data_IF_047915205451
#
_entry.id   IF_047915205451
#
_cell.length_a   1.000
_cell.length_b   1.000
_cell.length_c   1.000
_cell.angle_alpha   90.00
_cell.angle_beta   90.00
_cell.angle_gamma   90.00
#
_symmetry.space_group_name_H-M   'P 1'
#
loop_
_entity.id
_entity.type
_entity.pdbx_description
1 polymer ?
#
# COMPACT_ATOMS: atom_id res chain seq x y z
N UNK A 1 -5.22 -24.25 -42.50
CA UNK A 1 -4.56 -23.05 -42.48
C UNK A 1 -3.18 -22.24 -41.98
N UNK A 2 -2.31 -22.14 -42.68
CA UNK A 2 -0.98 -21.82 -42.01
C UNK A 2 -1.33 -20.81 -40.91
N UNK A 3 -0.65 -20.19 -39.27
CA UNK A 3 -0.45 -19.72 -38.81
C UNK A 3 0.14 -18.97 -39.05
N UNK A 4 0.40 -17.72 -39.83
CA UNK A 4 1.53 -16.47 -39.85
C UNK A 4 1.57 -15.78 -38.52
N UNK A 5 2.45 -16.90 -37.88
CA UNK A 5 2.37 -16.09 -36.39
C UNK A 5 3.82 -16.22 -36.28
N UNK A 6 4.48 -15.10 -36.06
CA UNK A 6 5.55 -14.42 -35.84
C UNK A 6 6.25 -14.50 -34.22
N UNK A 7 6.88 -15.58 -34.19
CA UNK A 7 7.94 -15.69 -32.82
C UNK A 7 8.81 -14.51 -32.66
N UNK A 8 8.55 -13.63 -31.85
CA UNK A 8 9.37 -12.70 -31.09
C UNK A 8 10.39 -13.72 -29.95
N UNK A 9 11.52 -13.38 -30.90
CA UNK A 9 13.03 -14.21 -30.23
C UNK A 9 13.64 -13.20 -28.73
N UNK A 10 12.62 -11.86 -28.76
CA UNK A 10 13.16 -10.89 -27.53
C UNK A 10 11.95 -11.29 -25.98
N UNK A 11 11.03 -11.62 -26.46
CA UNK A 11 9.63 -11.63 -25.75
C UNK A 11 9.31 -13.01 -25.31
N UNK A 12 10.17 -14.54 -26.08
CA UNK A 12 9.48 -15.45 -26.27
C UNK A 12 8.15 -15.96 -26.64
N UNK A 13 7.56 -15.39 -27.32
CA UNK A 13 5.94 -15.38 -27.61
C UNK A 13 5.96 -15.83 -29.10
N UNK A 14 4.75 -16.51 -29.68
CA UNK A 14 4.50 -16.15 -30.67
C UNK A 14 3.39 -15.12 -30.92
N UNK A 15 3.68 -14.14 -31.69
CA UNK A 15 2.61 -13.24 -31.75
C UNK A 15 1.00 -13.41 -32.28
N UNK A 16 -0.25 -13.65 -31.62
CA UNK A 16 -1.06 -14.11 -31.94
C UNK A 16 -1.91 -13.62 -31.03
N UNK A 17 -3.51 -13.06 -31.65
CA UNK A 17 -4.34 -12.45 -31.04
C UNK A 17 -4.50 -12.82 -28.74
N UNK A 18 -4.14 -14.44 -28.93
CA UNK A 18 -4.66 -15.16 -27.69
C UNK A 18 -3.15 -15.01 -26.81
N UNK A 19 -2.13 -14.55 -27.67
CA UNK A 19 -0.97 -14.99 -26.82
C UNK A 19 -0.89 -12.95 -25.84
N UNK A 20 -1.15 -12.21 -27.12
CA UNK A 20 -1.74 -11.15 -26.50
C UNK A 20 -2.22 -10.58 -25.45
N UNK A 21 -3.48 -11.12 -25.53
CA UNK A 21 -4.16 -10.87 -24.21
C UNK A 21 -4.39 -11.54 -23.09
N UNK A 22 -3.18 -12.81 -23.45
CA UNK A 22 -2.61 -13.71 -22.00
C UNK A 22 -1.62 -12.87 -21.54
N UNK A 23 -0.77 -11.80 -22.25
CA UNK A 23 0.50 -11.27 -21.49
C UNK A 23 -0.14 -9.75 -20.97
N UNK A 24 -1.65 -9.51 -21.85
CA UNK A 24 -2.32 -8.42 -21.32
C UNK A 24 -2.83 -8.74 -19.70
N UNK A 25 -3.70 -9.98 -19.53
CA UNK A 25 -4.29 -10.54 -18.07
C UNK A 25 -2.85 -10.72 -17.05
N UNK A 26 -1.28 -11.58 -17.64
CA UNK A 26 -0.67 -11.75 -16.67
C UNK A 26 0.20 -10.24 -16.36
N UNK A 27 0.12 -9.42 -17.09
CA UNK A 27 0.68 -7.78 -16.44
C UNK A 27 -0.44 -7.01 -15.86
N UNK A 28 -1.37 -7.03 -15.77
CA UNK A 28 -2.73 -6.76 -15.42
C UNK A 28 -2.99 -7.51 -13.51
N UNK A 29 -2.85 -8.35 -13.92
CA UNK A 29 -2.60 -10.06 -12.55
C UNK A 29 -1.46 -9.14 -11.93
N UNK A 30 -0.04 -8.83 -12.41
CA UNK A 30 1.01 -8.34 -11.82
C UNK A 30 1.10 -7.51 -11.09
N UNK A 31 0.07 -6.70 -11.91
CA UNK A 31 -0.57 -4.76 -11.36
C UNK A 31 -1.46 -5.23 -9.85
N UNK A 32 -2.52 -5.42 -9.83
CA UNK A 32 -2.89 -6.33 -8.98
C UNK A 32 -2.32 -7.10 -7.77
N UNK A 33 -1.70 -7.77 -7.90
CA UNK A 33 -0.70 -8.69 -7.30
C UNK A 33 0.30 -7.71 -6.04
N UNK A 34 1.10 -7.12 -7.02
CA UNK A 34 2.02 -6.34 -6.41
C UNK A 34 1.08 -5.35 -5.51
N UNK A 35 -0.07 -4.84 -5.78
CA UNK A 35 -0.52 -3.82 -4.48
C UNK A 35 -1.39 -4.54 -3.19
N UNK A 36 -1.66 -5.75 -3.97
CA UNK A 36 -2.10 -6.71 -2.81
C UNK A 36 -0.96 -7.22 -1.75
N UNK A 37 0.57 -7.48 -2.40
CA UNK A 37 1.44 -7.19 -1.46
C UNK A 37 1.76 -6.02 -0.27
N UNK A 38 1.56 -5.05 -1.32
CA UNK A 38 2.08 -3.94 -0.67
C UNK A 38 0.92 -3.40 0.62
N UNK A 39 -0.11 -3.73 0.12
CA UNK A 39 -1.21 -3.63 1.59
C UNK A 39 -1.15 -4.89 2.35
N UNK A 40 -0.82 -6.15 2.14
CA UNK A 40 -0.27 -7.03 3.31
C UNK A 40 0.59 -6.68 4.11
N UNK A 41 2.36 -6.38 3.59
CA UNK A 41 3.00 -5.46 4.48
C UNK A 41 2.78 -4.69 5.08
N UNK A 42 2.11 -3.45 4.49
CA UNK A 42 1.26 -2.20 5.41
C UNK A 42 0.27 -2.73 6.61
N UNK A 43 -0.43 -3.78 6.33
CA UNK A 43 -1.64 -4.11 6.85
C UNK A 43 -0.56 -5.14 8.08
N UNK A 44 0.06 -5.63 8.15
CA UNK A 44 0.97 -6.37 9.12
C UNK A 44 1.94 -5.59 9.78
N UNK A 45 2.26 -4.44 9.51
CA UNK A 45 3.27 -3.45 10.49
C UNK A 45 2.42 -2.64 10.96
N UNK A 46 1.03 -1.91 10.27
CA UNK A 46 0.08 -1.36 11.04
C UNK A 46 -0.47 -1.77 12.39
N UNK A 47 -0.94 -3.05 12.21
CA UNK A 47 -1.37 -3.91 13.45
C UNK A 47 -0.41 -4.39 14.43
N UNK A 48 1.19 -4.53 14.23
CA UNK A 48 1.92 -4.33 15.04
C UNK A 48 2.06 -3.07 15.74
N UNK A 49 2.18 -1.90 15.23
CA UNK A 49 2.56 -0.61 15.77
C UNK A 49 1.00 -0.22 16.81
N UNK A 50 -0.05 -0.63 16.24
CA UNK A 50 -1.10 -0.33 17.05
C UNK A 50 -0.89 -1.31 18.55
N UNK A 51 -0.27 -2.36 18.86
CA UNK A 51 -0.52 -3.29 19.57
C UNK A 51 1.11 -2.49 20.35
N UNK A 52 1.82 -2.39 19.55
CA UNK A 52 2.91 -1.59 20.39
C UNK A 52 2.82 0.01 21.48
N UNK A 53 1.93 0.60 20.44
CA UNK A 53 1.37 2.05 20.84
C UNK A 53 0.11 1.77 22.04
N UNK A 54 -0.88 0.76 21.65
CA UNK A 54 -1.66 0.14 22.81
C UNK A 54 -0.64 0.25 24.04
N UNK A 55 0.34 -0.70 24.39
CA UNK A 55 1.00 -0.96 25.64
C UNK A 55 1.50 -0.17 25.90
N UNK A 56 2.40 1.83 25.28
CA UNK A 56 2.54 2.25 25.74
C UNK A 56 1.45 3.04 26.33
N UNK A 57 0.39 3.37 26.26
CA UNK A 57 -0.88 4.12 26.61
C UNK A 57 -1.20 3.38 27.56
N UNK A 58 -1.58 1.98 28.08
CA UNK A 58 -2.07 1.18 28.54
C UNK A 58 -2.24 1.65 30.44
N UNK A 59 -2.64 2.77 30.98
CA UNK A 59 -3.45 2.75 32.02
C UNK A 59 -4.26 4.08 32.06
N UNK A 60 -4.76 4.48 31.16
CA UNK A 60 -6.21 5.26 31.11
C UNK A 60 -6.91 5.32 30.19
N UNK A 61 -7.08 4.88 29.03
CA UNK A 61 -7.82 5.09 27.98
C UNK A 61 -9.03 4.01 27.61
N UNK A 62 -10.37 4.23 27.76
CA UNK A 62 -11.26 3.43 27.73
C UNK A 62 -11.59 3.32 26.13
N UNK A 63 -12.23 1.92 26.23
CA UNK A 63 -12.34 1.03 25.08
C UNK A 63 -12.61 1.87 23.24
N UNK A 64 -13.58 2.85 23.54
CA UNK A 64 -13.75 3.83 22.42
C UNK A 64 -12.59 4.24 21.72
N UNK A 65 -11.86 5.43 22.61
CA UNK A 65 -10.63 5.77 22.12
C UNK A 65 -9.19 4.70 22.04
N UNK A 66 -9.81 3.55 22.31
CA UNK A 66 -8.63 2.66 21.50
C UNK A 66 -9.00 1.75 20.53
N UNK A 67 -10.22 1.81 20.20
CA UNK A 67 -10.70 1.46 18.61
C UNK A 67 -10.22 2.53 18.03
N UNK A 68 -10.97 3.74 17.81
CA UNK A 68 -10.71 5.05 17.48
C UNK A 68 -9.19 4.72 16.80
N UNK A 69 -8.01 5.08 17.85
CA UNK A 69 -6.46 5.28 17.74
C UNK A 69 -6.27 3.87 16.65
N UNK A 70 -6.82 2.61 16.69
CA UNK A 70 -6.40 0.99 16.08
C UNK A 70 -6.54 2.01 14.99
N UNK A 71 -7.95 2.05 15.06
CA UNK A 71 -8.43 2.20 13.50
C UNK A 71 -8.00 3.10 12.18
N UNK A 72 -7.27 4.35 13.12
CA UNK A 72 -6.65 5.54 12.73
C UNK A 72 -5.30 5.02 12.58
N UNK A 73 -4.25 4.40 12.77
CA UNK A 73 -3.01 4.14 12.86
C UNK A 73 -2.91 2.98 11.46
N UNK A 74 -4.12 1.91 11.80
CA UNK A 74 -3.87 0.92 10.75
C UNK A 74 -4.77 1.46 9.06
N UNK A 75 -5.76 2.29 9.28
CA UNK A 75 -6.34 3.07 8.46
C UNK A 75 -4.90 4.27 7.72
N UNK A 76 -3.96 4.89 8.74
CA UNK A 76 -2.80 5.36 7.54
C UNK A 76 -2.24 4.47 6.63
N UNK A 77 -1.66 3.31 7.45
CA UNK A 77 -0.98 2.63 6.78
C UNK A 77 -1.25 1.81 5.55
N UNK A 78 -2.47 1.50 5.71
CA UNK A 78 -3.27 1.11 4.55
C UNK A 78 -3.42 1.95 3.02
N UNK A 79 -3.84 3.14 4.04
CA UNK A 79 -4.20 4.35 3.14
C UNK A 79 -2.89 4.13 1.87
N UNK A 80 -1.26 4.19 2.67
CA UNK A 80 -0.25 4.92 1.84
C UNK A 80 -0.09 4.06 0.63
N UNK A 81 -0.43 2.90 0.83
CA UNK A 81 0.28 2.29 -0.08
C UNK A 81 0.08 2.36 -1.16
N UNK A 82 -0.95 2.77 -2.19
CA UNK A 82 -1.02 2.99 -3.32
C UNK A 82 0.11 4.25 -3.90
N UNK A 83 0.14 5.09 -2.93
CA UNK A 83 0.89 6.38 -3.32
C UNK A 83 2.55 6.17 -3.20
N UNK A 84 2.80 5.26 -1.95
CA UNK A 84 4.27 4.26 -2.07
C UNK A 84 4.87 3.60 -3.25
N UNK A 85 3.76 2.68 -3.68
CA UNK A 85 3.56 2.04 -4.86
C UNK A 85 3.87 2.57 -5.88
N UNK A 86 3.27 3.53 -6.07
CA UNK A 86 3.73 4.35 -7.48
C UNK A 86 4.69 5.65 -7.37
N UNK A 87 5.17 5.61 -6.29
CA UNK A 87 6.13 6.86 -5.78
C UNK A 87 5.83 8.38 -6.24
N UNK A 88 4.24 8.16 -5.58
CA UNK A 88 3.31 9.42 -5.25
C UNK A 88 3.64 9.95 -3.81
N UNK A 89 4.31 11.09 -3.56
CA UNK A 89 4.16 11.38 -1.88
C UNK A 89 2.42 12.39 -1.54
N UNK A 90 1.91 12.87 -2.68
CA UNK A 90 0.47 13.01 -2.51
C UNK A 90 0.01 12.48 -2.63
N UNK A 91 -0.13 11.45 -3.52
CA UNK A 91 -1.54 10.26 -3.16
C UNK A 91 -0.87 9.88 -1.97
N UNK A 92 0.16 9.40 -1.28
CA UNK A 92 0.64 8.42 0.21
C UNK A 92 0.22 9.21 0.84
N UNK A 93 -0.17 11.16 0.56
CA UNK A 93 -0.81 11.47 2.11
C UNK A 93 -1.56 11.48 1.64
N UNK A 94 -2.78 12.22 0.79
CA UNK A 94 -4.35 12.17 0.47
C UNK A 94 -4.54 10.81 0.90
N UNK A 95 -4.36 9.31 0.29
CA UNK A 95 -4.56 8.05 0.99
C UNK A 95 -4.58 7.95 2.44
N UNK A 96 -3.53 8.53 3.04
CA UNK A 96 -2.78 8.37 4.92
C UNK A 96 -4.39 9.39 5.40
N UNK A 97 -4.16 10.41 4.93
CA UNK A 97 -5.69 10.99 5.29
C UNK A 97 -6.99 10.55 5.56
N UNK A 98 -7.33 9.97 4.16
CA UNK A 98 -8.49 9.03 3.98
C UNK A 98 -8.51 8.13 5.08
N UNK A 99 -7.97 7.11 4.88
CA UNK A 99 -7.07 6.21 6.04
C UNK A 99 -7.39 6.30 6.98
N UNK A 100 -6.43 7.49 7.54
CA UNK A 100 -7.45 7.78 9.04
C UNK A 100 -8.51 8.28 9.39
N UNK A 101 -9.18 8.79 8.57
CA UNK A 101 -10.57 9.36 8.61
C UNK A 101 -11.79 7.76 8.55
N UNK A 102 -11.55 7.34 7.50
CA UNK A 102 -11.84 6.09 7.09
C UNK A 102 -11.91 4.86 8.39
N UNK A 103 -10.81 5.14 8.69
CA UNK A 103 -10.18 3.79 10.17
C UNK A 103 -10.72 4.43 11.32
N UNK A 104 -11.24 5.71 11.70
CA UNK A 104 -11.55 6.28 12.74
C UNK A 104 -12.97 5.93 12.94
N UNK A 105 -13.52 6.44 11.87
CA UNK A 105 -15.12 6.13 11.78
C UNK A 105 -15.51 4.79 11.95
N UNK A 106 -14.65 3.84 11.28
CA UNK A 106 -15.08 1.99 11.56
C UNK A 106 -14.40 2.39 12.79
N UNK A 107 -13.56 2.03 13.57
CA UNK A 107 -12.92 1.62 14.74
C UNK A 107 -14.14 2.82 15.95
N UNK A 108 -14.91 3.96 15.86
CA UNK A 108 -15.78 4.65 16.89
C UNK A 108 -17.24 3.58 16.51
N UNK A 109 -17.31 3.29 15.28
CA UNK A 109 -18.48 2.48 15.18
C UNK A 109 -18.73 0.84 15.48
N UNK A 110 -17.14 0.34 15.54
CA UNK A 110 -16.96 -1.20 16.13
C UNK A 110 -17.61 -1.48 17.40
N UNK A 111 -17.40 -0.74 18.18
CA UNK A 111 -18.41 -0.89 19.93
C UNK A 111 -19.98 -1.06 20.11
N UNK A 112 -20.75 0.21 19.47
CA UNK A 112 -21.99 0.33 19.10
C UNK A 112 -22.98 -1.41 18.05
N UNK A 113 -21.47 -1.42 16.93
CA UNK A 113 -22.06 -2.81 15.94
C UNK A 113 -21.72 -3.70 17.21
N UNK A 114 -20.91 -3.92 17.34
CA UNK A 114 -20.31 -5.07 18.49
C UNK A 114 -21.21 -5.87 19.82
N UNK A 115 -22.15 -4.40 20.18
CA UNK A 115 -23.27 -4.58 21.23
C UNK A 115 -24.61 -4.61 20.37
N UNK A 116 -24.76 -4.39 19.14
CA UNK A 116 -26.00 -4.84 18.71
C UNK A 116 -26.03 -6.36 18.36
N UNK A 117 -24.53 -6.94 17.99
CA UNK A 117 -24.43 -8.18 17.82
C UNK A 117 -23.93 -9.31 18.96
N UNK A 118 -23.77 -8.85 20.10
CA UNK A 118 -23.40 -9.74 21.24
C UNK A 118 -24.97 -10.93 21.49
N UNK A 119 -25.52 -10.66 21.06
CA UNK A 119 -26.52 -11.53 21.19
C UNK A 119 -26.82 -12.99 20.42
N UNK A 120 -25.20 -13.17 19.35
CA UNK A 120 -25.40 -14.29 19.07
C UNK A 120 -23.66 -14.79 18.66
N UNK A 121 -23.57 -16.18 19.24
CA UNK A 121 -21.70 -16.47 19.25
C UNK A 121 -21.93 -16.59 17.65
N UNK A 122 -20.44 -16.51 17.33
CA UNK A 122 -19.58 -15.78 16.11
C UNK A 122 -19.68 -14.89 14.97
N UNK A 123 -20.52 -14.01 15.35
CA UNK A 123 -20.93 -12.55 15.00
C UNK A 123 -19.89 -11.57 15.18
N UNK A 124 -18.70 -11.53 15.94
CA UNK A 124 -17.63 -11.41 15.91
C UNK A 124 -17.02 -10.77 14.70
N UNK A 125 -16.53 -11.48 13.82
CA UNK A 125 -16.17 -11.32 12.29
C UNK A 125 -16.90 -10.32 11.38
N UNK A 126 -18.57 -10.21 12.08
CA UNK A 126 -18.89 -9.08 11.35
C UNK A 126 -18.89 -7.68 11.49
N UNK A 127 -18.46 -7.30 12.91
CA UNK A 127 -17.99 -5.79 13.56
C UNK A 127 -16.60 -5.41 12.59
N UNK A 128 -16.52 -6.27 12.77
CA UNK A 128 -15.05 -6.05 11.66
C UNK A 128 -15.18 -5.62 9.91
N UNK A 129 -15.49 -6.79 9.92
CA UNK A 129 -16.44 -7.22 8.62
C UNK A 129 -16.52 -4.85 8.07
N UNK A 130 -17.81 -4.67 8.77
CA UNK A 130 -18.16 -3.30 8.59
C UNK A 130 -17.38 -2.36 8.82
N UNK A 131 -16.51 -2.79 10.36
CA UNK A 131 -15.52 -1.39 10.51
C UNK A 131 -14.48 -0.91 9.28
N UNK A 132 -13.93 -2.42 9.01
CA UNK A 132 -13.17 -2.39 7.78
C UNK A 132 -13.26 -2.19 6.32
N UNK A 133 -14.94 -2.64 5.80
CA UNK A 133 -15.94 -1.64 5.05
C UNK A 133 -15.66 -0.68 4.95
N UNK A 134 -15.96 0.27 5.93
CA UNK A 134 -15.98 1.68 6.16
C UNK A 134 -14.71 2.26 5.62
N UNK A 135 -13.37 1.94 6.54
CA UNK A 135 -11.98 2.24 6.60
C UNK A 135 -11.99 1.82 4.41
N UNK A 136 -12.24 1.09 4.10
CA UNK A 136 -11.84 0.74 2.98
C UNK A 136 -12.03 1.31 1.47
N UNK A 137 -13.69 1.84 2.21
CA UNK A 137 -14.25 2.33 1.02
C UNK A 137 -13.79 4.39 1.22
N UNK A 138 -13.15 4.57 2.34
CA UNK A 138 -12.75 6.09 2.14
C UNK A 138 -10.95 5.74 1.42
N UNK A 139 -10.65 4.56 2.06
CA UNK A 139 -8.85 4.07 1.15
C UNK A 139 -9.56 4.23 -0.73
N UNK A 140 -10.42 3.45 -0.90
CA UNK A 140 -10.85 3.34 -2.54
C UNK A 140 -11.02 4.72 -3.11
N UNK A 141 -11.61 5.74 -2.15
CA UNK A 141 -11.63 6.84 -2.70
C UNK A 141 -10.65 7.80 -3.73
N UNK A 142 -9.73 7.24 -2.60
CA UNK A 142 -8.57 8.19 -3.00
C UNK A 142 -8.21 8.41 -4.32
N UNK A 143 -7.99 7.19 -5.12
CA UNK A 143 -7.54 7.35 -6.64
C UNK A 143 -8.39 8.03 -7.52
N UNK A 144 -9.60 7.76 -7.61
CA UNK A 144 -10.83 9.07 -8.00
C UNK A 144 -11.12 10.33 -7.94
N UNK A 145 -10.66 10.21 -6.40
CA UNK A 145 -10.30 11.95 -6.17
C UNK A 145 -9.34 12.63 -6.41
N UNK A 146 -8.38 12.07 -6.70
CA UNK A 146 -6.96 12.34 -7.34
C UNK A 146 -7.05 12.57 -8.80
N UNK A 147 -7.79 11.79 -9.81
CA UNK A 147 -8.18 12.07 -11.08
C UNK A 147 -9.49 12.81 -11.21
N UNK A 148 -10.08 13.62 -9.88
CA UNK A 148 -10.78 14.46 -10.06
C UNK A 148 -12.51 14.23 -11.05
N UNK A 149 -12.89 13.30 -10.39
CA UNK A 149 -13.94 12.80 -11.05
C UNK A 149 -14.67 12.03 -10.03
N UNK A 150 -15.54 12.38 -9.83
CA UNK A 150 -16.41 12.07 -8.92
C UNK A 150 -17.22 10.21 -8.94
N UNK A 151 -17.26 9.94 -10.42
CA UNK A 151 -17.18 8.91 -10.49
C UNK A 151 -16.59 7.60 -10.46
N UNK A 152 -15.27 8.15 -10.82
CA UNK A 152 -14.34 6.63 -10.16
C UNK A 152 -14.14 7.39 -8.77
N UNK A 153 -14.36 8.22 -8.19
CA UNK A 153 -13.73 8.04 -6.99
C UNK A 153 -14.80 7.25 -5.92
N UNK A 154 -16.13 7.28 -6.46
CA UNK A 154 -17.31 6.30 -6.31
C UNK A 154 -16.97 4.99 -6.00
N UNK A 155 -16.94 4.85 -7.80
CA UNK A 155 -16.25 3.58 -8.16
C UNK A 155 -14.96 2.38 -7.29
N UNK A 156 -14.00 3.96 -6.48
CA UNK A 156 -13.09 3.34 -6.10
C UNK A 156 -13.56 2.99 -4.12
N UNK A 157 -14.46 3.85 -3.81
CA UNK A 157 -15.04 3.65 -2.49
C UNK A 157 -15.84 2.47 -2.73
N UNK A 158 -16.38 2.03 -3.55
CA UNK A 158 -17.49 0.98 -3.83
C UNK A 158 -16.41 -0.52 -3.32
N UNK A 159 -15.32 -0.81 -4.34
CA UNK A 159 -14.38 -1.92 -4.43
C UNK A 159 -13.73 -1.40 -3.38
N UNK A 160 -13.16 -0.02 -2.50
CA UNK A 160 -12.69 -0.33 -1.10
C UNK A 160 -13.85 -1.13 -0.21
N UNK A 161 -14.83 -0.68 -0.17
CA UNK A 161 -16.00 -1.37 1.24
C UNK A 161 -16.08 -2.60 1.11
N UNK A 162 -15.83 -3.31 -0.35
CA UNK A 162 -15.78 -5.13 -0.85
C UNK A 162 -14.91 -5.32 -0.35
N UNK A 163 -13.61 -4.51 -1.10
CA UNK A 163 -12.38 -5.35 -0.45
C UNK A 163 -12.22 -5.03 1.27
N UNK A 164 -12.41 -4.07 1.96
CA UNK A 164 -12.07 -3.97 3.32
C UNK A 164 -12.87 -4.51 4.10
N UNK A 165 -14.33 -5.21 3.62
CA UNK A 165 -15.66 -6.04 4.22
C UNK A 165 -14.83 -7.49 4.21
N UNK A 166 -14.53 -8.07 3.14
CA UNK A 166 -13.70 -9.39 2.75
C UNK A 166 -12.51 -9.27 3.79
N UNK A 167 -11.88 -8.11 3.43
CA UNK A 167 -10.63 -8.35 4.62
C UNK A 167 -11.02 -8.43 5.69
N UNK A 168 -11.27 -7.36 6.81
CA UNK A 168 -12.08 -7.54 7.83
C UNK A 168 -12.62 -8.61 7.88
N UNK A 169 -13.73 -9.20 7.23
CA UNK A 169 -14.18 -10.93 7.62
C UNK A 169 -13.14 -12.20 7.80
N UNK A 170 -12.16 -11.98 6.39
CA UNK A 170 -11.11 -12.85 6.39
C UNK A 170 -9.98 -13.00 7.59
N UNK A 171 -9.62 -11.55 7.87
CA UNK A 171 -8.34 -11.34 8.94
C UNK A 171 -8.91 -11.70 10.30
N UNK A 172 -10.07 -11.36 10.91
CA UNK A 172 -10.94 -11.88 11.78
C UNK A 172 -11.42 -13.49 12.46
N UNK A 173 -11.88 -14.35 11.13
CA UNK A 173 -11.66 -15.36 11.28
C UNK A 173 -10.62 -16.35 11.15
N UNK A 174 -9.66 -15.43 10.56
CA UNK A 174 -8.23 -16.29 10.58
C UNK A 174 -7.59 -15.89 12.16
N UNK A 175 -7.53 -14.73 12.49
CA UNK A 175 -6.98 -14.61 14.11
C UNK A 175 -7.97 -15.69 15.24
N UNK A 176 -9.42 -15.48 14.80
CA UNK A 176 -10.36 -16.63 15.88
C UNK A 176 -9.64 -17.67 15.97
N UNK A 177 -9.50 -18.26 14.84
CA UNK A 177 -9.27 -19.81 14.37
C UNK A 177 -8.06 -19.74 14.62
N UNK A 178 -7.02 -18.90 14.39
CA UNK A 178 -5.37 -19.61 14.82
C UNK A 178 -5.32 -19.33 16.43
N UNK A 179 -6.08 -18.60 17.31
CA UNK A 179 -6.36 -18.78 18.65
C UNK A 179 -6.65 -19.86 19.20
N UNK A 180 -8.27 -20.19 18.66
CA UNK A 180 -8.80 -21.22 19.34
C UNK A 180 -8.08 -22.52 18.94
N UNK A 181 -6.99 -23.06 17.56
CA UNK A 181 -6.83 -24.13 17.57
C UNK A 181 -5.54 -24.66 17.43
N UNK A 182 -4.65 -23.43 17.54
CA UNK A 182 -3.33 -23.49 17.78
C UNK A 182 -3.09 -23.08 19.61
N UNK A 183 -3.74 -21.94 20.17
CA UNK A 183 -3.57 -21.16 21.45
C UNK A 183 -2.27 -20.77 21.43
N UNK A 184 -1.72 -19.75 20.46
CA UNK A 184 -0.25 -19.76 20.70
C UNK A 184 0.14 -19.36 21.80
N UNK A 185 1.15 -20.19 22.79
CA UNK A 185 1.86 -19.87 24.06
C UNK A 185 2.71 -19.19 23.83
N UNK A 186 3.75 -18.71 23.22
CA UNK A 186 4.90 -17.48 22.73
C UNK A 186 4.10 -15.73 22.62
N UNK A 187 4.97 -14.91 22.82
CA UNK A 187 4.72 -13.71 23.02
C UNK A 187 4.92 -13.18 21.49
N UNK A 188 6.13 -13.75 20.86
CA UNK A 188 6.22 -13.65 19.47
C UNK A 188 5.17 -13.91 18.82
N UNK A 189 4.39 -15.25 19.18
CA UNK A 189 3.70 -15.98 18.09
C UNK A 189 2.12 -15.12 18.13
N UNK A 190 2.05 -14.68 19.06
CA UNK A 190 0.63 -14.04 19.04
C UNK A 190 0.81 -12.85 18.36
N UNK A 191 1.60 -12.34 18.56
CA UNK A 191 2.19 -10.87 17.10
C UNK A 191 2.32 -10.83 16.48
N UNK A 192 2.77 -12.38 15.56
CA UNK A 192 2.77 -12.44 14.20
C UNK A 192 1.26 -12.95 13.98
N UNK A 193 0.51 -13.44 14.89
CA UNK A 193 -0.96 -13.97 14.18
C UNK A 193 -1.47 -12.47 13.98
N UNK A 194 -1.77 -11.28 15.31
CA UNK A 194 -2.15 -10.27 14.76
C UNK A 194 -1.54 -9.45 13.74
N UNK A 195 -0.28 -9.53 13.19
CA UNK A 195 0.69 -8.94 12.25
C UNK A 195 0.05 -9.73 10.94
N UNK A 196 -0.38 -11.11 11.06
CA UNK A 196 -0.83 -11.88 9.61
C UNK A 196 -2.44 -11.38 9.63
N UNK A 197 -3.06 -11.45 10.60
CA UNK A 197 -4.86 -11.10 10.75
C UNK A 197 -4.40 -9.59 10.18
N UNK A 198 -3.74 -8.70 10.59
CA UNK A 198 -3.79 -7.26 9.86
C UNK A 198 -3.31 -7.26 7.98
N UNK A 199 -2.30 -7.76 7.76
CA UNK A 199 -1.57 -8.34 6.48
C UNK A 199 -2.93 -8.97 5.31
N UNK A 200 -3.65 -10.34 5.97
CA UNK A 200 -4.89 -10.37 4.99
C UNK A 200 -5.75 -9.44 5.09
N UNK A 201 -6.22 -8.21 5.98
CA UNK A 201 -7.37 -7.21 5.44
C UNK A 201 -6.62 -6.37 4.38
N UNK A 202 -4.94 -5.59 4.60
CA UNK A 202 -4.75 -4.92 3.89
C UNK A 202 -4.66 -5.88 2.45
N UNK A 203 -4.20 -6.96 2.14
CA UNK A 203 -3.78 -7.56 0.60
C UNK A 203 -5.32 -7.99 0.53
N UNK A 204 -6.32 -8.36 0.60
CA UNK A 204 -7.87 -8.67 0.17
C UNK A 204 -8.46 -6.84 0.02
N UNK A 205 -7.96 -6.10 0.99
CA UNK A 205 -8.34 -4.36 0.35
C UNK A 205 -7.75 -4.09 -0.44
N UNK A 206 -6.28 -3.81 -1.31
CA UNK A 206 -5.22 -3.69 -2.25
C UNK A 206 -5.17 -4.56 -3.40
N UNK A 207 -5.71 -5.70 -2.99
CA UNK A 207 -6.36 -6.38 -4.65
C UNK A 207 -7.44 -5.85 -5.27
N UNK A 208 -8.64 -5.35 -4.07
CA UNK A 208 -9.69 -4.70 -4.86
C UNK A 208 -9.54 -3.76 -5.60
N UNK A 209 -9.07 -3.18 -4.63
CA UNK A 209 -8.59 -1.72 -4.92
C UNK A 209 -7.54 -1.87 -5.96
N UNK A 210 -6.78 -2.41 -6.26
CA UNK A 210 -5.76 -2.39 -7.69
C UNK A 210 -6.64 -3.19 -8.92
N UNK A 211 -7.55 -3.86 -8.04
CA UNK A 211 -8.72 -4.40 -9.65
C UNK A 211 -9.57 -2.99 -10.48
N UNK A 212 -10.03 -2.30 -9.76
CA UNK A 212 -10.74 -0.97 -10.05
C UNK A 212 -10.23 -0.24 -10.82
N UNK A 213 -8.52 0.08 -9.82
CA UNK A 213 -8.00 1.18 -10.32
C UNK A 213 -7.42 0.91 -11.77
N UNK A 214 -7.09 -0.30 -12.33
CA UNK A 214 -6.08 -0.84 -13.37
C UNK A 214 -7.63 -1.17 -14.65
N UNK A 215 -8.83 -1.75 -14.19
CA UNK A 215 -9.62 -1.72 -15.35
C UNK A 215 -10.56 -0.58 -15.57
N UNK A 216 -10.83 0.32 -14.31
CA UNK A 216 -11.82 1.60 -14.57
C UNK A 216 -11.05 2.95 -14.50
N UNK A 217 -10.41 2.92 -13.61
CA UNK A 217 -9.62 4.17 -13.01
C UNK A 217 -9.02 5.13 -13.93
N UNK A 218 -8.11 4.18 -14.26
CA UNK A 218 -6.44 4.15 -15.36
C UNK A 218 -6.40 4.15 -16.26
N UNK A 219 -7.55 4.07 -17.16
CA UNK A 219 -7.63 4.21 -18.22
C UNK A 219 -7.19 5.37 -19.42
N UNK A 220 -5.67 5.46 -19.43
CA UNK A 220 -5.20 6.35 -19.88
C UNK A 220 -5.22 5.81 -21.22
N UNK A 221 -4.97 7.20 -22.29
CA UNK A 221 -4.86 7.35 -23.72
C UNK A 221 -2.74 6.97 -23.96
N UNK A 222 -3.14 6.03 -24.67
CA UNK A 222 -1.77 5.82 -25.28
C UNK A 222 -1.36 7.11 -25.74
N UNK A 223 -0.43 7.57 -26.30
CA UNK A 223 0.27 8.77 -27.02
C UNK A 223 1.47 7.81 -28.04
N UNK A 224 1.33 7.11 -29.40
CA UNK A 224 2.56 6.70 -29.86
C UNK A 224 3.34 7.69 -30.28
N UNK A 225 3.35 8.87 -30.26
CA UNK A 225 4.63 9.77 -30.64
C UNK A 225 5.04 10.04 -29.59
N UNK A 226 4.84 10.20 -28.16
CA UNK A 226 5.23 10.43 -27.15
C UNK A 226 6.73 9.88 -26.34
N UNK A 227 7.79 10.81 -26.67
CA UNK A 227 9.25 10.65 -25.94
C UNK A 227 9.42 11.40 -24.73
N UNK A 228 8.83 12.06 -24.18
CA UNK A 228 8.98 12.44 -22.89
C UNK A 228 7.60 13.03 -22.28
N UNK A 229 7.13 13.16 -20.68
CA UNK A 229 6.28 13.31 -20.47
C UNK A 229 6.69 14.37 -19.62
N UNK A 230 5.92 15.48 -20.07
CA UNK A 230 5.89 16.99 -19.84
C UNK A 230 4.93 17.03 -18.74
N UNK A 231 4.83 17.59 -17.47
CA UNK A 231 3.90 18.03 -16.67
C UNK A 231 3.12 19.02 -16.84
N UNK A 232 1.51 19.31 -17.34
CA UNK A 232 1.19 20.43 -17.71
C UNK A 232 1.07 21.35 -16.81
N UNK A 233 1.70 21.37 -15.02
CA UNK A 233 0.99 21.94 -13.82
C UNK A 233 2.46 22.82 -13.78
N UNK A 234 3.73 21.89 -13.92
CA UNK A 234 5.10 22.57 -13.26
C UNK A 234 5.69 22.61 -14.67
N UNK A 235 5.46 22.18 -15.84
CA UNK A 235 6.72 21.94 -16.82
C UNK A 235 7.62 20.86 -16.86
N UNK A 236 8.02 20.34 -15.72
CA UNK A 236 9.17 19.58 -15.10
C UNK A 236 8.58 18.05 -16.42
N UNK A 237 10.06 17.99 -16.62
CA UNK A 237 10.45 16.32 -17.47
C UNK A 237 9.96 14.94 -16.79
N UNK A 238 9.42 14.53 -17.03
CA UNK A 238 8.88 13.44 -16.18
C UNK A 238 9.90 12.11 -17.20
N UNK A 239 10.09 10.53 -16.47
CA UNK A 239 10.18 9.40 -17.20
C UNK A 239 8.78 8.54 -17.85
N UNK A 240 8.89 8.31 -18.96
CA UNK A 240 7.92 7.71 -19.63
C UNK A 240 7.31 6.83 -18.96
N UNK A 241 7.92 6.06 -17.72
CA UNK A 241 7.20 4.92 -17.08
C UNK A 241 6.75 5.83 -15.66
N UNK A 242 6.66 7.41 -15.54
CA UNK A 242 5.40 8.24 -14.33
C UNK A 242 4.56 8.47 -14.57
N UNK A 243 3.74 7.64 -13.66
CA UNK A 243 2.19 8.09 -13.66
C UNK A 243 2.17 9.54 -13.04
N UNK A 244 2.97 10.21 -12.27
CA UNK A 244 2.52 11.29 -11.45
C UNK A 244 3.71 12.14 -11.46
N UNK A 245 3.93 13.29 -11.60
CA UNK A 245 4.55 13.95 -11.87
C UNK A 245 5.99 14.53 -10.63
N UNK A 246 7.37 13.83 -10.89
CA UNK A 246 8.33 14.04 -9.53
C UNK A 246 8.86 15.06 -9.11
N UNK A 247 8.39 16.26 -9.43
CA UNK A 247 8.32 17.47 -8.91
C UNK A 247 7.06 18.00 -8.09
N UNK A 248 6.08 18.22 -8.64
CA UNK A 248 4.56 19.15 -8.61
C UNK A 248 3.34 17.85 -8.07
N UNK A 249 3.48 16.37 -8.26
CA UNK A 249 2.95 15.08 -7.90
C UNK A 249 1.59 15.63 -8.59
N UNK A 250 1.49 16.29 -9.66
CA UNK A 250 -0.01 16.30 -10.59
C UNK A 250 -0.10 15.26 -11.86
N UNK A 251 -1.09 14.37 -11.97
CA UNK A 251 -0.90 13.03 -12.95
C UNK A 251 -0.74 13.62 -13.95
N UNK A 252 -0.02 12.25 -14.51
CA UNK A 252 0.19 13.03 -15.71
C UNK A 252 -0.58 12.12 -16.78
N UNK A 253 -1.31 12.70 -17.67
CA UNK A 253 -2.75 12.19 -18.22
C UNK A 253 -2.36 11.30 -19.64
N UNK A 254 -1.15 11.48 -20.08
CA UNK A 254 -0.63 10.52 -21.51
C UNK A 254 -0.10 9.43 -20.75
N UNK A 255 0.08 7.74 -21.21
CA UNK A 255 0.92 6.71 -20.82
C UNK A 255 1.53 7.11 -22.17
N UNK A 256 2.92 6.42 -22.18
CA UNK A 256 3.83 5.78 -22.86
C UNK A 256 3.62 4.82 -23.99
N UNK A 257 3.90 5.01 -25.03
CA UNK A 257 3.56 3.63 -25.98
C UNK A 257 4.63 2.36 -25.29
N UNK A 258 3.98 1.14 -25.16
CA UNK A 258 4.63 -0.15 -24.40
C UNK A 258 6.27 -0.39 -25.03
N UNK A 259 5.86 -0.19 -26.23
CA UNK A 259 7.15 -0.60 -27.12
C UNK A 259 8.80 0.33 -26.78
N UNK A 260 8.02 1.63 -26.57
CA UNK A 260 9.33 2.69 -26.04
C UNK A 260 9.68 2.52 -24.56
N UNK A 261 9.45 1.76 -24.18
CA UNK A 261 9.44 1.10 -22.25
C UNK A 261 10.38 0.45 -22.71
N UNK A 262 11.60 0.50 -22.09
CA UNK A 262 12.88 -0.30 -22.12
C UNK A 262 13.01 -0.95 -21.24
N UNK A 263 12.73 -2.40 -21.64
CA UNK A 263 13.18 -3.41 -20.72
C UNK A 263 14.63 -4.26 -20.37
N UNK A 264 14.66 -3.83 -18.94
CA UNK A 264 15.72 -4.49 -18.84
C UNK A 264 16.02 -5.61 -18.65
N UNK A 265 17.28 -6.28 -18.69
CA UNK A 265 17.64 -8.05 -18.53
C UNK A 265 16.97 -8.59 -16.81
N UNK A 266 17.42 -7.18 -16.34
CA UNK A 266 17.56 -7.57 -14.86
C UNK A 266 16.51 -7.57 -14.24
N UNK A 267 15.39 -7.87 -14.28
CA UNK A 267 14.01 -7.64 -14.25
C UNK A 267 13.73 -7.89 -12.53
N UNK A 268 14.62 -9.03 -12.05
CA UNK A 268 14.82 -9.61 -10.79
C UNK A 268 15.16 -8.23 -9.29
N UNK A 269 16.40 -8.01 -10.11
CA UNK A 269 17.20 -6.78 -9.90
C UNK A 269 16.02 -5.27 -9.36
N UNK A 270 15.42 -5.24 -10.33
CA UNK A 270 14.64 -4.22 -10.00
C UNK A 270 13.02 -4.36 -9.31
N UNK A 271 12.95 -5.95 -9.13
CA UNK A 271 11.69 -6.00 -8.33
C UNK A 271 12.55 -5.19 -6.61
N UNK A 272 13.52 -6.11 -6.65
CA UNK A 272 14.24 -5.75 -5.23
C UNK A 272 14.39 -4.21 -4.75
N UNK A 273 15.11 -3.83 -6.13
CA UNK A 273 15.11 -2.36 -6.23
C UNK A 273 13.65 -1.72 -5.27
N UNK A 274 12.45 -1.93 -5.72
CA UNK A 274 11.47 -1.15 -5.69
C UNK A 274 10.33 -1.80 -4.87
N UNK A 275 11.08 -2.87 -4.40
CA UNK A 275 10.87 -3.55 -2.45
C UNK A 275 11.48 -2.62 -1.84
N UNK A 276 12.80 -2.44 -1.94
CA UNK A 276 13.50 -1.84 -0.90
C UNK A 276 13.33 0.19 -0.62
N UNK A 277 13.34 0.21 -2.14
CA UNK A 277 11.83 1.86 -2.28
C UNK A 277 10.86 1.84 -1.39
N UNK A 278 10.20 0.71 -1.49
CA UNK A 278 8.78 1.03 -0.40
C UNK A 278 8.85 0.99 1.01
N UNK A 279 10.24 0.10 1.04
CA UNK A 279 10.33 -0.06 2.95
C UNK A 279 10.79 0.87 3.47
N UNK A 280 11.36 1.96 2.54
CA UNK A 280 12.11 3.10 2.99
C UNK A 280 11.04 3.68 3.46
N UNK A 281 10.03 4.19 2.38
CA UNK A 281 8.86 5.25 2.41
C UNK A 281 7.88 4.41 3.76
N UNK A 282 8.15 3.25 4.03
CA UNK A 282 7.29 2.89 4.78
C UNK A 282 7.81 3.19 6.35
N UNK A 283 8.78 3.19 6.73
CA UNK A 283 9.37 3.76 7.76
C UNK A 283 9.21 5.11 7.69
N UNK A 284 9.04 5.52 6.55
CA UNK A 284 8.94 6.97 6.77
C UNK A 284 7.80 7.39 7.68
N UNK A 285 6.80 6.90 6.87
CA UNK A 285 5.60 6.22 6.96
C UNK A 285 4.96 6.15 8.99
N UNK A 286 5.87 4.96 9.51
CA UNK A 286 6.03 4.43 10.81
C UNK A 286 6.84 5.40 11.30
N UNK A 287 7.69 6.11 10.92
CA UNK A 287 8.07 7.36 11.92
C UNK A 287 7.50 8.80 12.10
N UNK A 288 6.68 9.31 10.91
CA UNK A 288 5.53 10.00 11.07
C UNK A 288 4.36 9.75 12.43
N UNK A 289 3.87 8.54 12.31
CA UNK A 289 3.11 7.92 13.68
C UNK A 289 3.53 7.84 14.72
N UNK A 290 5.12 7.00 14.58
CA UNK A 290 5.44 6.59 16.23
C UNK A 290 6.16 7.81 16.66
N UNK A 291 6.62 8.55 16.07
CA UNK A 291 7.22 9.57 17.06
C UNK A 291 6.59 10.66 17.83
N UNK A 292 5.35 11.28 17.09
CA UNK A 292 4.37 11.65 18.28
C UNK A 292 3.56 11.26 19.10
N UNK A 293 3.60 10.33 18.86
CA UNK A 293 2.80 9.22 19.72
C UNK A 293 3.97 8.93 21.14
N UNK A 294 5.02 8.56 21.20
CA UNK A 294 6.18 8.53 21.68
C UNK A 294 6.19 9.50 22.69
N UNK A 295 6.50 11.09 21.57
CA UNK A 295 6.57 12.33 22.46
C UNK A 295 5.13 12.23 23.13
N UNK A 296 4.34 12.24 22.65
CA UNK A 296 2.92 12.65 23.96
C UNK A 296 3.12 12.14 25.01
N UNK A 297 3.50 10.30 24.75
CA UNK A 297 3.05 9.94 25.62
C UNK A 297 4.01 9.72 27.15
N UNK A 298 5.53 9.83 26.71
CA UNK A 298 6.32 10.64 27.81
C UNK A 298 6.23 11.87 28.09
N UNK A 299 5.72 12.59 27.56
CA UNK A 299 5.45 13.80 27.95
C UNK A 299 4.60 14.31 29.31
N UNK A 300 3.98 13.31 29.94
CA UNK A 300 3.24 13.07 30.86
C UNK A 300 4.13 12.56 32.32
N UNK A 301 4.91 12.63 31.99
CA UNK A 301 6.14 11.37 32.85
C UNK A 301 7.21 12.47 32.89
N UNK A 302 7.93 12.76 32.03
CA UNK A 302 8.80 13.58 31.93
C UNK A 302 9.46 14.14 30.76
N UNK A 303 9.51 15.58 30.55
CA UNK A 303 9.67 16.08 29.33
C UNK A 303 11.01 15.63 29.00
N UNK A 304 11.97 15.69 29.16
CA UNK A 304 13.41 15.44 28.96
C UNK A 304 13.12 13.83 28.66
N UNK A 305 12.34 13.01 28.81
CA UNK A 305 12.09 11.41 28.46
C UNK A 305 11.71 11.60 27.09
N UNK A 306 10.86 12.28 27.18
CA UNK A 306 9.77 12.92 26.08
C UNK A 306 10.69 12.94 24.67
N UNK A 307 11.35 13.90 24.76
CA UNK A 307 12.42 15.09 23.93
C UNK A 307 13.33 13.88 23.30
N UNK A 308 14.07 13.23 24.34
CA UNK A 308 15.49 11.91 23.94
C UNK A 308 14.42 10.89 23.40
N UNK A 309 13.35 10.37 23.69
CA UNK A 309 13.09 9.21 23.20
C UNK A 309 12.29 9.84 21.69
N UNK A 310 11.57 10.91 21.44
CA UNK A 310 11.25 11.46 19.80
C UNK A 310 12.15 11.64 20.04
N UNK A 311 13.17 12.08 20.00
CA UNK A 311 14.24 12.52 18.76
C UNK A 311 15.05 11.39 18.61
N UNK A 312 15.34 9.97 19.60
CA UNK A 312 15.74 8.65 19.16
C UNK A 312 14.92 7.84 18.09
N UNK A 313 13.62 7.96 18.01
CA UNK A 313 12.81 7.43 17.26
C UNK A 313 12.41 8.43 15.95
N UNK A 314 12.87 9.54 15.73
CA UNK A 314 12.67 10.21 14.41
C UNK A 314 14.52 9.81 13.77
N UNK A 315 15.19 9.93 14.59
CA UNK A 315 16.77 9.62 14.17
C UNK A 315 16.56 7.76 13.76
N UNK A 316 16.10 7.16 14.54
CA UNK A 316 16.07 5.25 14.27
C UNK A 316 15.51 5.12 12.47
N UNK A 317 14.03 6.12 12.82
CA UNK A 317 13.34 6.22 11.40
C UNK A 317 13.39 6.38 10.05
N UNK A 318 14.32 7.49 10.20
CA UNK A 318 15.32 8.36 9.39
C UNK A 318 16.01 7.75 8.75
N UNK A 319 17.21 7.00 9.62
CA UNK A 319 18.06 6.29 9.72
C UNK A 319 18.01 4.95 8.65
N UNK A 320 16.66 4.15 9.07
CA UNK A 320 16.15 3.31 8.19
C UNK A 320 15.73 3.19 7.13
N UNK A 321 14.73 4.61 6.81
CA UNK A 321 14.72 4.77 5.50
C UNK A 321 15.56 5.21 4.59
N UNK A 322 16.95 5.99 5.25
CA UNK A 322 18.05 6.19 4.38
C UNK A 322 18.82 4.98 4.09
N UNK A 323 18.92 4.18 4.46
CA UNK A 323 19.61 3.22 4.68
C UNK A 323 19.18 1.94 3.35
N UNK A 324 17.35 1.90 3.65
CA UNK A 324 16.80 1.57 2.52
C UNK A 324 17.30 2.28 1.13
N UNK A 325 16.87 3.35 1.30
CA UNK A 325 16.91 3.75 0.17
C UNK A 325 18.14 3.83 -0.35
N UNK A 326 19.47 4.29 0.41
CA UNK A 326 20.91 3.96 -0.12
C UNK A 326 21.03 2.61 -0.99
N UNK A 327 20.61 1.38 -0.36
CA UNK A 327 21.02 -0.15 -0.66
C UNK A 327 19.78 0.13 -2.12
N UNK A 328 18.62 0.79 -2.16
CA UNK A 328 17.87 0.60 -3.45
C UNK A 328 19.20 1.49 -4.62
N UNK A 329 19.21 2.43 -4.32
CA UNK A 329 20.12 3.38 -5.22
C UNK A 329 21.66 2.74 -5.79
N UNK A 330 22.18 1.99 -4.68
CA UNK A 330 23.32 1.14 -5.00
C UNK A 330 22.97 0.13 -5.87
N UNK A 331 21.79 -0.84 -5.48
CA UNK A 331 21.75 -2.05 -6.62
C UNK A 331 21.39 -0.95 -8.10
N UNK A 332 20.22 0.00 -8.03
CA UNK A 332 19.75 0.49 -9.50
C UNK A 332 21.30 0.99 -10.04
N UNK A 333 22.37 1.46 -9.67
CA UNK A 333 23.41 1.97 -10.01
C UNK A 333 24.73 0.47 -10.59
N UNK A 334 24.56 -0.77 -9.83
CA UNK A 334 24.64 -1.70 -10.23
C UNK A 334 24.06 -2.54 -11.19
N UNK A 335 23.19 -2.15 -11.53
CA UNK A 335 22.05 -2.70 -12.80
C UNK A 335 22.17 -1.57 -14.16
N UNK A 336 22.75 -0.78 -13.63
CA UNK A 336 23.10 0.59 -15.03
C UNK A 336 24.64 0.16 -15.35
N UNK A 337 25.30 0.08 -14.72
CA UNK A 337 26.49 -0.38 -14.89
C UNK A 337 26.84 -1.50 -16.02
N UNK A 338 26.01 -2.48 -15.39
CA UNK A 338 25.94 -3.86 -16.36
C UNK A 338 25.36 -3.44 -17.65
N UNK A 339 24.19 -2.58 -17.55
CA UNK A 339 23.66 -2.59 -18.92
C UNK A 339 24.68 -1.97 -19.87
N UNK A 340 25.19 -0.80 -19.32
CA UNK A 340 26.34 -0.06 -20.09
C UNK A 340 27.55 -0.81 -20.62
N UNK A 341 27.85 -1.50 -19.80
CA UNK A 341 28.95 -3.10 -20.31
C UNK A 341 28.63 -3.71 -21.38
N UNK A 342 27.19 -4.17 -21.53
CA UNK A 342 26.50 -4.98 -22.15
C UNK A 342 26.17 -4.53 -23.71
N UNK A 343 26.11 -2.63 -23.76
CA UNK A 343 25.91 -2.24 -25.32
C UNK A 343 26.83 -1.87 -25.77
N UNK A 344 29.02 -2.08 -25.35
CA UNK A 344 30.04 -1.91 -25.40
C UNK A 344 29.94 -2.68 -26.90
N UNK A 345 29.56 -2.45 -27.88
CA UNK A 345 30.18 -3.09 -29.12
C UNK A 345 31.10 -3.63 -29.39
N UNK A 346 31.25 -5.11 -29.46
CA UNK A 346 32.31 -6.17 -29.85
C UNK A 346 32.84 -6.26 -31.47
#
# INVERSE_FOLDING_TARGET
MPDDSKYCGRCGMFLNKKSENLVHLSLDFGWMWRRSWGGFISGFIGWIIVFIIGRMITQNIGPTMTNLFSGMICGVFLGTVGGIIEESAYKASLGGILGTVGGAIGGLLNIPIMNMLQGSEGLFPLSVLITWAIGGAFIGATSGTIEKSRRKALAGALFGFVGGAIGGYLGSVFYGSVFIEFAPKSWLANRLVEGLSGGLVGSVLWLSIGLIEKLYIFKRREDPNLDKKVCEHCGTNNSLRSWYCTSCGHVLQSAAPRQKMTVTPYRGMERVVNALKFLSWLFGVTGVITAPVIFFTFLIENVFLACISAVFSILFTYLMMVGFRFLADLLSSIIRISNLNNQSPS
#
